data_IF_449223596321
#
_entry.id   IF_449223596321
#
_cell.length_a   1.000
_cell.length_b   1.000
_cell.length_c   1.000
_cell.angle_alpha   90.00
_cell.angle_beta   90.00
_cell.angle_gamma   90.00
#
_symmetry.space_group_name_H-M   'P 1'
#
loop_
_entity.id
_entity.type
_entity.pdbx_description
1 polymer ?
#
# COMPACT_ATOMS: atom_id res chain seq x y z
N UNK A 1 -2.03 -35.46 -2.75
CA UNK A 1 -2.37 -33.76 -2.65
C UNK A 1 -3.90 -34.26 -2.01
N UNK A 2 -4.04 -33.51 -0.68
CA UNK A 2 -5.00 -33.59 0.20
C UNK A 2 -6.79 -32.85 -0.68
N UNK A 3 -7.85 -33.87 -0.70
CA UNK A 3 -8.65 -33.28 -1.61
C UNK A 3 -8.84 -32.15 -0.57
N UNK A 4 -9.35 -31.13 -1.21
CA UNK A 4 -10.11 -29.61 -0.89
C UNK A 4 -11.40 -29.74 -0.79
N UNK A 5 -12.31 -30.07 0.68
CA UNK A 5 -13.26 -29.83 0.60
C UNK A 5 -14.55 -29.14 -0.58
N UNK A 6 -15.16 -29.38 -1.28
CA UNK A 6 -16.34 -28.65 -2.16
C UNK A 6 -17.00 -28.10 -1.64
N UNK A 7 -16.94 -26.77 -1.38
CA UNK A 7 -17.71 -25.95 -0.10
C UNK A 7 -19.81 -26.06 -1.35
N UNK A 8 -19.47 -26.59 -2.46
CA UNK A 8 -20.34 -25.90 -3.28
C UNK A 8 -21.74 -26.66 -3.08
N UNK A 9 -21.69 -27.40 -2.14
CA UNK A 9 -22.78 -28.71 -0.95
C UNK A 9 -23.54 -27.72 -0.42
N UNK A 10 -23.02 -26.85 0.23
CA UNK A 10 -24.07 -26.29 1.49
C UNK A 10 -25.30 -25.00 0.67
N UNK A 11 -26.47 -25.17 1.16
CA UNK A 11 -27.76 -24.17 0.60
C UNK A 11 -27.31 -22.95 1.25
N UNK A 12 -25.96 -22.23 1.08
CA UNK A 12 -26.16 -21.20 1.94
C UNK A 12 -26.23 -20.02 1.41
N UNK A 13 -26.73 -18.87 1.56
CA UNK A 13 -27.19 -17.29 1.72
C UNK A 13 -25.54 -17.28 1.10
N UNK A 14 -25.37 -16.40 0.27
CA UNK A 14 -23.70 -15.33 -0.22
C UNK A 14 -23.57 -14.96 0.91
N UNK A 15 -21.82 -14.76 0.98
CA UNK A 15 -21.09 -14.40 2.10
C UNK A 15 -21.33 -13.39 1.57
N UNK A 16 -21.40 -12.78 2.76
CA UNK A 16 -21.58 -11.11 2.91
C UNK A 16 -20.00 -10.31 3.90
N UNK A 17 -19.36 -9.74 3.48
CA UNK A 17 -18.33 -8.91 4.05
C UNK A 17 -18.62 -7.60 3.99
N UNK A 18 -18.19 -6.51 4.66
CA UNK A 18 -17.99 -5.15 4.72
C UNK A 18 -16.67 -4.91 5.05
N UNK A 19 -15.97 -4.19 4.41
CA UNK A 19 -14.34 -3.66 3.92
C UNK A 19 -14.34 -2.00 4.56
N UNK A 20 -13.63 -2.20 5.52
CA UNK A 20 -13.71 -0.42 5.66
C UNK A 20 -11.78 0.15 5.42
N UNK A 21 -11.93 0.98 4.20
CA UNK A 21 -10.62 1.17 3.97
C UNK A 21 -10.72 2.98 4.31
N UNK A 22 -9.23 3.52 4.50
CA UNK A 22 -8.82 4.64 4.44
C UNK A 22 -8.99 5.49 3.60
N UNK A 23 -8.30 6.58 3.02
CA UNK A 23 -8.42 7.63 1.87
C UNK A 23 -7.45 7.48 1.30
N UNK A 24 -6.51 6.84 0.90
CA UNK A 24 -5.06 7.08 0.72
C UNK A 24 -4.70 5.31 -0.45
N UNK A 25 -4.50 5.90 -1.36
CA UNK A 25 -4.39 4.57 -1.85
C UNK A 25 -3.38 3.53 -1.41
N UNK A 26 -2.58 3.45 0.04
CA UNK A 26 -1.74 3.01 0.83
C UNK A 26 -3.06 2.10 1.69
N UNK A 27 -4.34 2.16 1.66
CA UNK A 27 -5.17 1.93 2.28
C UNK A 27 -6.04 1.19 1.69
N UNK A 28 -6.45 1.83 0.30
CA UNK A 28 -7.69 1.29 -0.50
C UNK A 28 -7.05 0.28 -1.70
N UNK A 29 -5.90 0.17 -2.19
CA UNK A 29 -5.18 -0.96 -3.07
C UNK A 29 -4.96 -1.84 -2.55
N UNK A 30 -4.49 -2.29 -1.05
CA UNK A 30 -4.93 -3.40 -0.35
C UNK A 30 -6.43 -3.97 -0.02
N UNK A 31 -6.77 -3.18 0.06
CA UNK A 31 -8.42 -3.50 0.13
C UNK A 31 -8.92 -3.65 -1.15
N UNK A 32 -9.08 -3.08 -2.09
CA UNK A 32 -8.85 -3.64 -3.50
C UNK A 32 -8.91 -5.28 -3.57
N UNK A 33 -7.32 -5.02 -3.74
CA UNK A 33 -6.94 -6.60 -4.20
C UNK A 33 -7.50 -7.66 -3.41
N UNK A 34 -7.36 -7.94 -1.88
CA UNK A 34 -8.22 -8.83 -1.00
C UNK A 34 -10.07 -8.55 -1.48
N UNK A 35 -10.58 -7.61 -2.07
CA UNK A 35 -11.91 -8.17 -2.67
C UNK A 35 -12.01 -8.83 -3.84
N UNK A 36 -11.09 -8.40 -4.78
CA UNK A 36 -10.88 -9.28 -5.74
C UNK A 36 -10.19 -10.69 -5.71
N UNK A 37 -9.44 -10.92 -5.08
CA UNK A 37 -9.47 -12.11 -4.27
C UNK A 37 -10.18 -12.69 -3.78
N UNK A 38 -11.27 -12.13 -2.75
CA UNK A 38 -12.42 -13.00 -2.73
C UNK A 38 -13.74 -12.74 -3.13
N UNK A 39 -13.78 -11.79 -4.17
CA UNK A 39 -14.77 -12.30 -5.03
C UNK A 39 -14.20 -13.34 -5.62
N UNK A 40 -12.94 -14.19 -6.61
CA UNK A 40 -12.51 -14.93 -7.24
C UNK A 40 -12.67 -16.15 -6.47
N UNK A 41 -12.33 -15.96 -5.10
CA UNK A 41 -12.71 -17.18 -4.38
C UNK A 41 -14.25 -17.83 -4.10
N UNK A 42 -15.12 -16.53 -3.89
CA UNK A 42 -16.24 -17.00 -3.78
C UNK A 42 -17.45 -15.77 -4.61
N UNK A 43 -17.31 -16.25 -5.63
CA UNK A 43 -18.37 -15.45 -7.00
C UNK A 43 -19.75 -14.78 -6.19
N UNK A 44 -20.33 -15.46 -5.51
CA UNK A 44 -21.41 -15.14 -4.88
C UNK A 44 -21.10 -14.30 -3.80
N UNK A 45 -20.24 -14.02 -3.26
CA UNK A 45 -20.47 -12.96 -2.14
C UNK A 45 -20.85 -11.57 -2.21
N UNK A 46 -20.90 -10.89 -1.50
CA UNK A 46 -21.13 -9.94 -1.37
C UNK A 46 -20.53 -9.26 -0.44
N UNK A 47 -19.89 -7.91 -1.14
CA UNK A 47 -19.02 -6.98 -0.52
C UNK A 47 -19.09 -5.86 -0.77
N UNK A 48 -19.09 -5.17 0.64
CA UNK A 48 -19.54 -3.50 1.14
C UNK A 48 -18.22 -3.02 1.42
N UNK A 49 -17.59 -1.68 0.50
CA UNK A 49 -16.89 -0.92 0.96
C UNK A 49 -17.17 0.16 1.52
N UNK A 50 -16.43 0.83 2.70
CA UNK A 50 -16.94 1.74 3.73
C UNK A 50 -15.80 2.72 4.19
N UNK A 51 -15.80 3.83 3.23
CA UNK A 51 -14.64 5.01 3.22
C UNK A 51 -15.20 5.77 3.15
N UNK A 52 -13.91 7.43 2.81
CA UNK A 52 -14.69 8.59 3.20
C UNK A 52 -14.63 9.13 1.93
N UNK A 53 -15.03 10.44 1.28
CA UNK A 53 -15.15 10.98 0.14
C UNK A 53 -13.70 11.39 -0.52
N UNK A 54 -12.52 11.46 0.19
CA UNK A 54 -11.25 11.84 -0.41
C UNK A 54 -10.89 10.57 -1.32
N UNK A 55 -11.70 9.12 -1.25
CA UNK A 55 -11.34 8.45 -1.78
C UNK A 55 -11.74 8.11 -3.38
N UNK A 56 -12.96 8.36 -3.26
CA UNK A 56 -13.71 8.60 -4.61
C UNK A 56 -13.18 8.74 -5.57
N UNK A 57 -12.15 9.70 -5.54
CA UNK A 57 -11.55 9.59 -7.56
C UNK A 57 -10.69 8.27 -7.59
N UNK A 58 -10.14 7.53 -6.69
CA UNK A 58 -9.49 6.47 -6.77
C UNK A 58 -10.27 5.33 -6.57
N UNK A 59 -11.87 5.08 -6.08
CA UNK A 59 -12.76 4.55 -6.15
C UNK A 59 -13.32 4.25 -7.44
N UNK A 60 -13.37 5.60 -8.29
CA UNK A 60 -13.97 5.63 -9.26
C UNK A 60 -13.39 5.58 -10.93
N UNK A 61 -11.66 5.04 -10.35
CA UNK A 61 -11.01 4.14 -11.60
C UNK A 61 -10.96 2.78 -11.25
N UNK A 62 -11.63 2.26 -10.24
CA UNK A 62 -11.34 0.85 -9.76
C UNK A 62 -12.38 0.15 -10.74
N UNK A 63 -12.26 -1.29 -11.06
CA UNK A 63 -13.62 -2.01 -11.78
C UNK A 63 -14.44 -1.87 -10.88
N UNK A 64 -15.71 -1.78 -11.65
CA UNK A 64 -16.99 -1.54 -10.44
C UNK A 64 -17.67 -3.18 -9.97
N UNK A 65 -17.21 -4.04 -10.67
CA UNK A 65 -17.67 -4.76 -10.07
C UNK A 65 -17.00 -5.46 -8.81
N UNK A 66 -15.95 -4.92 -8.37
CA UNK A 66 -15.32 -5.67 -6.98
C UNK A 66 -15.99 -5.10 -5.71
N UNK A 67 -17.21 -3.83 -6.03
CA UNK A 67 -18.34 -3.41 -4.92
C UNK A 67 -19.51 -3.49 -5.28
N UNK A 68 -20.67 -4.88 -3.68
CA UNK A 68 -21.63 -4.02 -4.39
C UNK A 68 -22.17 -3.28 -3.94
N UNK A 69 -21.49 -2.22 -3.22
CA UNK A 69 -22.30 -0.87 -2.31
C UNK A 69 -20.52 -0.11 -1.98
N UNK A 70 -20.91 1.00 -2.51
CA UNK A 70 -19.68 2.00 -1.56
C UNK A 70 -20.13 3.14 -0.91
N UNK A 71 -20.08 2.89 0.63
CA UNK A 71 -20.56 4.13 1.33
C UNK A 71 -19.76 5.42 1.24
N UNK A 72 -19.80 6.82 1.59
CA UNK A 72 -18.99 6.99 2.25
C UNK A 72 -19.13 8.12 3.16
N UNK A 73 -18.10 8.17 4.60
CA UNK A 73 -18.44 8.73 5.41
C UNK A 73 -17.61 9.81 5.36
N UNK A 74 -17.92 10.81 6.36
CA UNK A 74 -17.82 12.01 6.35
C UNK A 74 -16.30 12.00 6.55
N UNK A 75 -15.14 13.11 6.58
CA UNK A 75 -13.97 12.89 6.39
C UNK A 75 -14.10 13.09 8.41
N UNK A 76 -13.17 13.13 9.48
CA UNK A 76 -12.72 13.05 10.56
C UNK A 76 -11.26 12.60 10.59
N UNK A 77 -10.43 13.30 11.54
CA UNK A 77 -9.34 12.96 12.09
C UNK A 77 -9.04 13.63 13.36
N UNK A 78 -7.62 12.83 13.89
CA UNK A 78 -7.75 13.55 15.21
C UNK A 78 -6.24 14.72 14.90
N UNK A 79 -6.90 16.19 15.10
CA UNK A 79 -5.94 17.07 14.72
C UNK A 79 -4.53 16.77 16.05
N UNK A 80 -3.33 17.10 15.67
CA UNK A 80 -2.43 17.09 16.67
C UNK A 80 -2.73 18.45 17.18
N UNK A 81 -2.74 18.66 18.32
CA UNK A 81 -3.04 19.76 19.44
C UNK A 81 -4.46 20.25 20.02
N UNK A 82 -4.11 20.74 20.79
CA UNK A 82 -5.37 21.60 21.71
C UNK A 82 -6.11 22.52 20.64
N UNK A 83 -7.30 22.39 20.31
CA UNK A 83 -8.07 23.41 19.35
C UNK A 83 -9.35 22.97 19.95
N UNK A 84 -10.39 23.74 19.09
CA UNK A 84 -11.94 23.55 19.14
C UNK A 84 -12.12 22.64 18.11
N UNK A 85 -11.56 22.32 17.08
CA UNK A 85 -11.23 21.37 16.46
C UNK A 85 -11.10 20.05 16.79
N UNK A 86 -10.47 20.00 18.12
CA UNK A 86 -10.03 18.37 18.73
C UNK A 86 -11.63 17.67 19.28
N UNK A 87 -12.42 19.22 19.02
CA UNK A 87 -14.04 18.47 19.83
C UNK A 87 -14.73 17.59 18.86
N UNK A 88 -14.43 18.25 17.75
CA UNK A 88 -15.71 17.26 16.50
C UNK A 88 -15.01 16.29 16.58
N UNK A 89 -14.12 15.24 16.48
CA UNK A 89 -14.38 13.54 17.20
C UNK A 89 -14.81 13.19 17.90
N UNK A 90 -15.04 13.87 18.97
CA UNK A 90 -15.69 13.60 20.02
C UNK A 90 -17.38 13.14 20.06
N UNK A 91 -17.90 14.11 19.23
CA UNK A 91 -19.36 14.31 19.05
C UNK A 91 -19.30 13.20 17.94
N UNK A 92 -18.49 13.27 16.71
CA UNK A 92 -18.48 12.23 15.46
C UNK A 92 -18.69 11.09 15.83
N UNK A 93 -17.70 10.49 16.60
CA UNK A 93 -17.67 9.11 16.91
C UNK A 93 -18.86 8.66 17.56
N UNK A 94 -19.60 8.95 18.35
CA UNK A 94 -20.56 8.44 18.63
C UNK A 94 -21.58 8.00 17.87
N UNK A 95 -21.84 8.78 16.65
CA UNK A 95 -22.83 8.92 15.70
C UNK A 95 -22.58 8.15 14.54
N UNK A 96 -20.98 7.65 14.11
CA UNK A 96 -20.36 7.24 13.41
C UNK A 96 -20.38 5.67 14.26
N UNK A 97 -20.13 5.40 15.02
CA UNK A 97 -20.26 4.29 15.51
C UNK A 97 -21.96 3.50 15.84
N UNK A 98 -22.89 4.49 16.22
CA UNK A 98 -24.34 4.28 16.12
C UNK A 98 -24.62 3.56 14.35
N UNK A 99 -24.17 4.61 13.85
CA UNK A 99 -24.51 4.47 12.33
C UNK A 99 -24.10 3.27 11.57
N UNK A 100 -22.83 2.89 12.16
CA UNK A 100 -22.15 1.73 11.69
C UNK A 100 -22.71 0.05 12.54
N UNK A 101 -23.11 0.65 14.10
CA UNK A 101 -23.81 -0.75 14.28
C UNK A 101 -25.27 -0.41 13.62
N UNK A 102 -26.11 -0.01 13.52
CA UNK A 102 -27.41 -0.37 13.29
C UNK A 102 -27.18 -0.52 11.05
N UNK A 103 -26.25 -0.39 10.90
CA UNK A 103 -25.25 -0.95 9.46
C UNK A 103 -25.64 -2.06 9.43
N UNK A 104 -24.61 -3.02 9.96
CA UNK A 104 -23.92 -3.72 10.26
C UNK A 104 -25.33 -4.83 11.17
N UNK A 105 -25.71 -4.48 11.69
CA UNK A 105 -27.06 -5.11 12.11
C UNK A 105 -28.04 -5.57 11.82
N UNK A 106 -28.44 -4.42 10.51
CA UNK A 106 -29.02 -4.95 9.35
C UNK A 106 -28.72 -5.82 8.43
N UNK A 107 -27.51 -5.70 7.81
CA UNK A 107 -27.06 -5.93 6.76
C UNK A 107 -26.07 -7.49 7.11
N UNK A 108 -26.02 -7.81 8.38
CA UNK A 108 -25.63 -8.83 9.31
C UNK A 108 -24.27 -9.84 8.34
N UNK A 109 -23.33 -8.81 8.52
CA UNK A 109 -22.04 -9.45 7.87
C UNK A 109 -21.69 -10.57 8.18
N UNK A 110 -20.90 -11.92 7.42
CA UNK A 110 -19.91 -12.73 8.17
C UNK A 110 -18.98 -12.38 8.93
N UNK A 111 -18.00 -11.52 8.02
CA UNK A 111 -17.01 -10.78 8.31
C UNK A 111 -16.77 -9.20 8.16
N UNK A 112 -16.57 -8.26 9.30
CA UNK A 112 -15.54 -6.75 8.97
C UNK A 112 -14.30 -7.53 8.93
N UNK A 113 -14.13 -6.44 7.93
CA UNK A 113 -12.41 -6.36 7.54
C UNK A 113 -11.92 -4.87 7.59
N UNK A 114 -11.03 -4.37 8.22
CA UNK A 114 -10.46 -3.23 8.51
C UNK A 114 -8.94 -2.83 7.83
N UNK A 115 -8.58 -2.15 6.74
CA UNK A 115 -7.50 -1.68 6.03
C UNK A 115 -6.89 -0.33 6.68
N UNK A 116 -6.92 -0.26 8.37
CA UNK A 116 -6.51 0.99 9.00
C UNK A 116 -7.34 2.46 8.96
N UNK A 117 -6.65 3.48 8.85
CA UNK A 117 -7.19 4.82 9.01
C UNK A 117 -8.35 4.85 10.03
N UNK A 118 -8.62 5.97 10.61
CA UNK A 118 -9.83 6.20 11.53
C UNK A 118 -11.12 5.94 10.89
N UNK A 119 -11.25 6.15 9.37
CA UNK A 119 -12.73 5.46 8.66
C UNK A 119 -12.88 3.96 9.11
N UNK A 120 -11.74 3.35 9.58
CA UNK A 120 -12.02 1.62 9.81
C UNK A 120 -12.62 2.00 11.56
N UNK A 121 -11.81 2.40 12.33
CA UNK A 121 -12.16 2.54 13.36
C UNK A 121 -13.99 2.30 14.38
N UNK A 122 -14.47 3.68 14.04
CA UNK A 122 -16.07 3.34 14.29
C UNK A 122 -16.80 2.06 14.12
N UNK A 123 -16.75 1.42 12.76
CA UNK A 123 -17.11 0.27 11.96
C UNK A 123 -16.69 -1.06 12.71
N UNK A 124 -15.16 -1.24 12.99
CA UNK A 124 -14.57 -2.26 13.65
C UNK A 124 -15.11 -2.27 15.09
N UNK A 125 -15.39 -1.36 16.03
CA UNK A 125 -15.79 -1.07 16.85
C UNK A 125 -16.80 -1.82 16.67
N UNK A 126 -18.20 -1.46 15.55
CA UNK A 126 -19.44 -1.81 16.10
C UNK A 126 -19.49 -3.78 15.91
N UNK A 127 -18.87 -3.84 14.67
CA UNK A 127 -18.57 -5.33 14.80
C UNK A 127 -18.40 -6.07 15.71
N UNK A 128 -17.20 -5.66 16.47
CA UNK A 128 -16.57 -6.14 17.63
C UNK A 128 -17.91 -6.32 18.70
N UNK A 129 -18.44 -5.12 19.30
CA UNK A 129 -19.82 -5.19 19.73
C UNK A 129 -20.80 -5.74 19.39
N UNK A 130 -21.07 -6.30 18.27
CA UNK A 130 -21.94 -6.75 17.77
C UNK A 130 -21.80 -8.53 17.74
N UNK A 131 -20.45 -9.12 17.87
CA UNK A 131 -19.76 -10.06 17.80
C UNK A 131 -19.36 -10.62 16.27
N UNK A 132 -19.61 -9.70 15.80
CA UNK A 132 -19.36 -10.51 13.88
C UNK A 132 -17.94 -10.32 14.23
N UNK A 133 -17.09 -11.65 13.30
CA UNK A 133 -15.74 -11.70 13.61
C UNK A 133 -14.69 -10.21 12.43
N UNK A 134 -13.83 -10.25 12.90
CA UNK A 134 -13.01 -8.85 13.03
C UNK A 134 -11.35 -9.59 12.16
N UNK A 135 -11.25 -8.73 11.19
CA UNK A 135 -9.75 -8.98 10.65
C UNK A 135 -9.57 -7.40 10.26
N UNK A 136 -8.28 -7.64 10.94
CA UNK A 136 -6.82 -6.26 10.12
C UNK A 136 -6.13 -6.19 9.58
N UNK A 137 -5.77 -5.69 8.46
CA UNK A 137 -4.90 -5.53 7.66
C UNK A 137 -3.93 -4.53 7.78
N UNK A 138 -2.67 -4.65 8.69
CA UNK A 138 -1.60 -3.30 8.83
C UNK A 138 -1.05 -3.73 7.32
N UNK A 139 -0.64 -2.30 6.84
CA UNK A 139 0.48 -1.97 5.76
C UNK A 139 1.96 -1.52 6.39
N UNK A 140 1.72 -1.22 7.29
CA UNK A 140 3.15 -0.16 7.60
C UNK A 140 4.09 -1.01 8.96
N UNK A 141 5.26 -1.09 8.79
CA UNK A 141 6.07 -1.39 9.64
C UNK A 141 5.73 -0.94 11.37
N UNK A 142 5.10 0.52 11.52
CA UNK A 142 4.56 0.84 12.45
C UNK A 142 3.12 1.16 11.80
N UNK A 143 2.33 0.33 13.36
CA UNK A 143 1.17 0.72 12.89
C UNK A 143 0.59 2.43 12.98
N UNK A 144 -0.53 2.98 12.27
CA UNK A 144 -1.07 3.73 12.75
C UNK A 144 -2.06 3.78 13.88
N UNK A 145 -2.41 5.22 14.47
CA UNK A 145 -3.16 5.23 16.05
C UNK A 145 -4.29 4.15 16.00
N UNK A 146 -5.26 4.20 14.54
CA UNK A 146 -6.44 3.65 14.51
C UNK A 146 -6.20 2.25 14.78
N UNK A 147 -5.13 1.46 14.21
CA UNK A 147 -4.95 -0.29 14.44
C UNK A 147 -4.52 -0.31 15.95
N UNK A 148 -3.74 0.51 16.38
CA UNK A 148 -3.07 0.21 18.20
C UNK A 148 -4.26 0.74 18.86
N UNK A 149 -5.80 1.31 18.45
CA UNK A 149 -6.73 1.06 19.37
C UNK A 149 -7.77 0.14 19.38
N UNK A 150 -7.60 -0.41 17.77
CA UNK A 150 -8.57 -1.73 17.70
C UNK A 150 -7.55 -2.76 18.02
N UNK A 151 -6.08 -3.47 18.18
CA UNK A 151 -6.04 -4.03 18.15
C UNK A 151 -6.60 -5.07 19.59
N UNK A 152 -6.95 -4.32 20.81
CA UNK A 152 -7.05 -5.41 22.03
C UNK A 152 -8.49 -6.08 21.48
N UNK A 153 -9.78 -5.22 20.48
CA UNK A 153 -10.73 -5.61 20.41
C UNK A 153 -10.88 -6.66 18.82
N UNK A 154 -9.61 -7.08 18.13
CA UNK A 154 -10.10 -7.61 17.12
C UNK A 154 -9.83 -9.41 17.06
N UNK A 155 -10.15 -9.92 16.55
CA UNK A 155 -9.94 -11.36 16.34
C UNK A 155 -8.87 -11.65 15.76
N UNK A 156 -8.43 -11.08 14.26
CA UNK A 156 -7.14 -11.46 13.80
C UNK A 156 -6.71 -9.90 13.29
N UNK A 157 -5.26 -10.41 13.30
CA UNK A 157 -4.90 -9.03 12.85
C UNK A 157 -3.31 -9.77 11.69
N UNK A 158 -3.61 -9.37 10.74
CA UNK A 158 -2.56 -9.49 9.28
C UNK A 158 -1.41 -8.54 9.49
N UNK A 159 -0.20 -8.42 8.91
CA UNK A 159 0.66 -7.85 8.62
C UNK A 159 1.67 -8.09 7.71
N UNK A 160 1.76 -6.18 6.85
CA UNK A 160 2.78 -6.86 5.85
C UNK A 160 3.67 -6.82 6.09
N UNK A 161 4.49 -6.05 6.86
CA UNK A 161 5.84 -6.51 7.55
C UNK A 161 6.08 -7.43 8.95
N UNK A 162 7.05 -8.10 8.64
CA UNK A 162 7.11 -8.82 9.62
C UNK A 162 7.91 -8.47 10.46
N UNK A 163 7.34 -8.62 11.93
CA UNK A 163 7.62 -8.14 13.40
C UNK A 163 7.10 -6.09 13.17
N UNK A 164 6.10 -6.12 12.62
CA UNK A 164 5.68 -5.25 13.29
C UNK A 164 5.24 -4.43 14.25
N UNK A 165 5.51 -3.69 14.91
CA UNK A 165 6.18 -2.79 16.22
C UNK A 165 4.77 -2.31 16.60
N UNK A 166 3.75 -3.36 17.64
CA UNK A 166 2.64 -3.18 17.67
C UNK A 166 2.79 -2.62 19.31
N UNK A 167 2.33 -1.61 19.67
CA UNK A 167 1.95 -1.37 21.18
C UNK A 167 1.74 -2.60 22.37
N UNK A 168 0.73 -3.20 21.97
CA UNK A 168 0.33 -4.18 22.44
C UNK A 168 -0.10 -5.76 21.35
N UNK A 169 0.51 -6.99 22.01
CA UNK A 169 0.20 -8.06 21.32
C UNK A 169 -1.02 -8.23 20.71
N UNK A 170 -1.35 -8.66 19.33
CA UNK A 170 -2.65 -9.02 18.82
C UNK A 170 -2.92 -10.22 19.53
N UNK A 171 -4.72 -10.66 19.43
CA UNK A 171 -5.11 -12.14 19.88
C UNK A 171 -4.11 -13.19 19.36
N UNK A 172 -4.20 -12.66 17.98
CA UNK A 172 -4.10 -14.05 16.85
C UNK A 172 -3.61 -12.80 15.63
N UNK A 173 -1.77 -12.88 15.17
CA UNK A 173 -1.12 -12.65 14.30
C UNK A 173 -0.86 -13.22 12.88
N UNK A 174 -1.10 -12.89 12.06
CA UNK A 174 -0.41 -13.28 10.50
C UNK A 174 0.92 -12.53 9.57
N UNK A 175 1.65 -12.76 9.48
CA UNK A 175 2.40 -12.09 8.47
C UNK A 175 2.00 -12.37 6.89
N UNK A 176 1.42 -11.90 6.48
CA UNK A 176 0.71 -11.90 5.20
C UNK A 176 1.72 -11.56 3.71
N UNK A 177 2.22 -10.50 4.48
CA UNK A 177 2.70 -9.21 3.00
C UNK A 177 1.91 -8.67 2.54
N UNK A 178 1.75 -7.40 1.93
CA UNK A 178 0.95 -6.52 1.23
C UNK A 178 0.03 -7.65 0.32
N UNK A 179 -1.23 -7.13 0.40
CA UNK A 179 -2.17 -7.50 -0.99
C UNK A 179 -1.45 -6.47 -2.30
N UNK A 180 -1.14 -7.26 -3.26
CA UNK A 180 -1.17 -6.20 -4.43
C UNK A 180 -2.05 -6.51 -5.16
N UNK A 181 -2.15 -5.80 -6.22
CA UNK A 181 -3.08 -5.50 -7.30
C UNK A 181 -2.60 -6.82 -7.98
N UNK A 182 -4.18 -7.39 -9.10
CA UNK A 182 -3.65 -8.29 -9.54
C UNK A 182 -2.46 -8.55 -10.71
N UNK A 183 -2.78 -7.55 -11.71
CA UNK A 183 -1.89 -7.13 -12.71
C UNK A 183 -0.63 -6.31 -12.58
N UNK A 184 -0.08 -6.13 -10.96
CA UNK A 184 1.52 -6.34 -10.40
C UNK A 184 1.65 -7.49 -10.84
N UNK A 185 0.93 -8.23 -9.68
CA UNK A 185 1.18 -9.87 -9.39
C UNK A 185 1.29 -10.51 -10.67
N UNK A 186 0.53 -10.61 -11.61
CA UNK A 186 0.68 -11.39 -13.32
C UNK A 186 1.68 -10.53 -14.20
N UNK A 187 2.01 -9.20 -13.82
CA UNK A 187 3.11 -8.32 -14.72
C UNK A 187 4.89 -9.15 -14.11
N UNK A 188 4.89 -9.08 -13.27
CA UNK A 188 5.88 -9.24 -11.87
C UNK A 188 6.76 -10.65 -12.19
N UNK A 189 5.51 -11.84 -12.57
CA UNK A 189 5.28 -13.30 -13.11
C UNK A 189 6.20 -13.51 -14.33
N UNK A 190 4.85 -12.40 -15.06
CA UNK A 190 5.49 -12.57 -16.73
C UNK A 190 7.09 -12.02 -17.12
N UNK A 191 7.36 -11.25 -16.34
CA UNK A 191 8.72 -10.11 -16.07
C UNK A 191 10.18 -11.34 -15.97
N UNK A 192 9.73 -12.02 -15.30
CA UNK A 192 11.06 -12.83 -15.04
C UNK A 192 11.96 -13.15 -16.54
N UNK A 193 11.65 -13.00 -17.38
CA UNK A 193 12.05 -13.85 -18.84
C UNK A 193 12.75 -12.31 -19.90
N UNK A 194 13.59 -12.29 -19.98
CA UNK A 194 14.85 -11.45 -20.89
C UNK A 194 14.85 -9.63 -20.68
N UNK A 195 15.80 -9.20 -20.55
CA UNK A 195 16.19 -7.91 -21.13
C UNK A 195 16.65 -7.31 -22.35
N UNK A 196 15.83 -6.69 -22.83
CA UNK A 196 16.25 -6.12 -24.23
C UNK A 196 17.17 -4.75 -23.56
N UNK A 197 18.26 -5.00 -24.46
CA UNK A 197 19.22 -3.67 -24.00
C UNK A 197 18.43 -2.68 -24.35
N UNK A 198 18.59 -1.30 -22.86
CA UNK A 198 17.93 -0.38 -23.13
C UNK A 198 18.77 0.75 -22.37
N UNK A 199 19.17 2.01 -22.53
CA UNK A 199 19.38 2.99 -21.49
C UNK A 199 19.05 2.47 -19.89
N UNK A 200 20.22 2.64 -18.94
CA UNK A 200 19.71 2.75 -17.61
C UNK A 200 18.69 3.97 -17.29
N UNK A 201 17.95 2.88 -16.81
CA UNK A 201 16.12 3.63 -16.65
C UNK A 201 16.02 4.28 -15.29
N UNK A 202 16.03 5.04 -14.51
CA UNK A 202 15.79 5.90 -13.36
C UNK A 202 13.69 6.38 -13.73
N UNK A 203 13.41 5.16 -12.31
CA UNK A 203 12.20 5.66 -12.18
C UNK A 203 11.78 6.25 -10.73
N UNK A 204 11.39 7.55 -10.81
CA UNK A 204 10.95 8.57 -9.85
C UNK A 204 10.04 8.41 -9.10
N UNK A 205 9.54 8.03 -8.03
CA UNK A 205 8.06 7.95 -7.25
C UNK A 205 7.72 8.59 -6.41
N UNK A 206 7.20 9.80 -6.31
CA UNK A 206 6.76 10.20 -4.72
C UNK A 206 5.92 10.01 -4.02
N UNK A 207 4.65 9.25 -4.85
CA UNK A 207 3.11 8.37 -4.13
C UNK A 207 2.35 9.32 -4.95
N UNK A 208 0.98 8.76 -4.56
CA UNK A 208 -0.17 8.91 -5.29
C UNK A 208 -0.54 10.49 -5.65
N UNK A 209 -0.20 11.64 -4.47
CA UNK A 209 0.11 12.92 -4.30
C UNK A 209 1.10 13.57 -4.69
N UNK A 210 2.06 13.22 -5.38
CA UNK A 210 3.31 13.57 -5.69
C UNK A 210 4.10 13.96 -4.40
N UNK A 211 5.48 14.27 -4.61
CA UNK A 211 6.05 14.69 -3.26
C UNK A 211 6.99 15.68 -4.27
N UNK A 212 6.70 17.24 -3.49
CA UNK A 212 7.93 18.84 -4.06
C UNK A 212 9.13 17.96 -3.71
N UNK A 213 9.54 17.88 -2.67
CA UNK A 213 10.76 17.11 -1.59
C UNK A 213 11.16 16.49 -2.42
N UNK A 214 11.02 15.69 -2.58
CA UNK A 214 11.74 13.95 -3.41
C UNK A 214 11.97 14.74 -4.96
N UNK A 215 10.45 15.65 -5.69
CA UNK A 215 11.53 15.68 -7.01
C UNK A 215 12.02 16.90 -6.81
N UNK A 216 12.38 17.89 -5.98
CA UNK A 216 13.31 19.05 -5.97
C UNK A 216 14.85 18.25 -5.39
N UNK A 217 14.65 17.63 -4.70
CA UNK A 217 15.97 16.68 -5.07
C UNK A 217 16.64 16.25 -5.34
N UNK A 218 15.48 15.11 -6.06
CA UNK A 218 16.09 14.44 -7.36
C UNK A 218 16.68 15.37 -8.72
N UNK A 219 15.48 15.94 -8.86
CA UNK A 219 15.98 17.38 -10.31
C UNK A 219 17.43 17.43 -9.90
N UNK A 220 17.36 18.09 -8.85
CA UNK A 220 18.88 18.87 -8.19
C UNK A 220 20.06 17.39 -8.40
N UNK A 221 19.71 16.66 -7.46
CA UNK A 221 20.46 15.61 -7.60
C UNK A 221 21.27 15.38 -9.38
N UNK A 222 20.44 15.04 -10.05
CA UNK A 222 20.49 14.81 -11.93
C UNK A 222 21.13 15.66 -12.27
N UNK A 223 20.80 16.94 -11.80
CA UNK A 223 21.46 17.91 -12.47
C UNK A 223 23.20 18.05 -12.23
N UNK A 224 23.51 17.54 -10.64
CA UNK A 224 25.44 17.87 -10.55
C UNK A 224 25.68 16.45 -11.18
N UNK A 225 25.06 15.73 -11.65
CA UNK A 225 26.14 15.09 -11.98
C UNK A 225 26.74 15.17 -13.72
N UNK A 226 27.67 14.94 -13.96
CA UNK A 226 28.32 14.80 -15.03
C UNK A 226 27.39 14.95 -16.64
N UNK A 227 28.09 15.80 -17.54
CA UNK A 227 27.15 15.56 -18.80
C UNK A 227 27.48 13.99 -19.32
N UNK A 228 28.66 13.03 -19.30
CA UNK A 228 28.98 11.80 -19.50
C UNK A 228 28.14 11.47 -18.66
N UNK A 229 27.66 11.23 -17.47
CA UNK A 229 27.05 10.52 -16.69
C UNK A 229 25.33 10.76 -17.00
N UNK A 230 24.75 11.99 -17.54
CA UNK A 230 23.96 12.39 -17.71
C UNK A 230 23.33 11.75 -18.93
N UNK A 231 24.15 11.64 -19.99
CA UNK A 231 24.02 10.79 -21.79
C UNK A 231 23.86 9.64 -21.62
N UNK A 232 24.00 8.71 -20.22
CA UNK A 232 23.35 7.66 -19.97
C UNK A 232 22.45 6.97 -19.09
N UNK A 233 21.49 7.98 -18.99
CA UNK A 233 20.29 7.61 -17.93
C UNK A 233 19.32 8.17 -18.63
N UNK A 234 18.15 7.54 -19.10
CA UNK A 234 16.77 7.73 -19.39
C UNK A 234 15.91 7.97 -17.64
N UNK A 235 15.21 8.78 -17.90
CA UNK A 235 14.33 8.92 -16.27
C UNK A 235 12.40 9.09 -16.47
N UNK A 236 12.03 8.05 -16.00
CA UNK A 236 10.72 8.07 -15.91
C UNK A 236 10.22 8.82 -14.19
N UNK A 237 9.68 9.76 -14.37
CA UNK A 237 9.45 10.39 -13.26
C UNK A 237 7.90 11.10 -12.72
N UNK A 238 7.38 10.75 -12.09
CA UNK A 238 5.92 10.57 -11.63
C UNK A 238 5.78 11.67 -10.54
N UNK A 239 6.04 12.71 -10.70
CA UNK A 239 5.75 14.12 -10.49
C UNK A 239 4.43 14.38 -9.32
N UNK A 240 3.14 14.18 -9.92
CA UNK A 240 1.95 14.74 -9.42
C UNK A 240 1.75 15.98 -9.97
N UNK A 241 0.42 16.41 -9.89
CA UNK A 241 -0.23 17.36 -11.20
C UNK A 241 1.07 18.69 -11.14
N UNK A 242 0.92 19.26 -9.69
CA UNK A 242 1.67 20.69 -9.20
C UNK A 242 2.99 20.87 -9.84
N UNK A 243 3.80 19.87 -9.97
CA UNK A 243 4.88 19.74 -10.06
C UNK A 243 5.39 19.52 -11.91
N UNK A 244 4.85 18.61 -12.30
CA UNK A 244 4.63 18.05 -13.62
C UNK A 244 5.55 19.27 -14.59
N UNK A 245 5.02 20.46 -14.74
CA UNK A 245 5.45 21.26 -15.94
C UNK A 245 6.88 21.84 -15.52
N UNK A 246 7.61 22.30 -14.26
CA UNK A 246 8.63 22.47 -14.17
C UNK A 246 9.66 21.63 -14.13
N UNK A 247 9.45 20.10 -13.61
CA UNK A 247 10.28 18.86 -13.71
C UNK A 247 10.47 18.54 -15.24
N UNK A 248 9.08 18.60 -15.78
CA UNK A 248 9.56 18.66 -17.53
C UNK A 248 10.66 19.38 -18.02
N UNK A 249 10.50 20.94 -17.63
CA UNK A 249 11.35 22.08 -18.32
C UNK A 249 12.83 21.52 -17.42
N UNK A 250 13.22 21.24 -16.37
CA UNK A 250 14.45 21.00 -15.41
C UNK A 250 15.19 19.90 -16.31
N UNK A 251 14.35 18.53 -17.29
CA UNK A 251 15.40 17.63 -17.71
C UNK A 251 15.18 17.92 -19.15
N UNK A 252 14.72 18.94 -19.73
CA UNK A 252 14.81 19.38 -21.26
C UNK A 252 16.26 19.46 -21.46
N UNK A 253 16.81 18.65 -22.64
CA UNK A 253 18.26 18.85 -22.76
C UNK A 253 19.36 18.37 -21.64
N UNK A 254 18.64 17.69 -20.42
CA UNK A 254 19.40 17.70 -19.32
C UNK A 254 20.19 16.14 -19.39
N UNK A 255 19.35 15.21 -19.60
CA UNK A 255 19.49 13.63 -19.75
C UNK A 255 19.39 13.19 -21.11
N UNK A 256 19.53 11.74 -21.12
CA UNK A 256 19.64 10.94 -22.79
C UNK A 256 17.80 11.05 -23.30
N UNK A 257 16.89 10.73 -22.37
CA UNK A 257 15.65 10.86 -22.65
C UNK A 257 14.96 11.52 -21.06
N UNK A 258 13.61 12.03 -21.51
CA UNK A 258 12.89 11.67 -20.08
C UNK A 258 11.15 11.60 -20.00
N UNK A 259 10.52 11.23 -19.68
CA UNK A 259 9.16 11.24 -19.88
C UNK A 259 8.75 11.61 -17.81
N UNK A 260 7.88 12.68 -18.22
CA UNK A 260 7.21 13.29 -16.90
C UNK A 260 5.93 12.98 -16.81
N UNK A 261 5.39 12.13 -15.54
CA UNK A 261 3.62 11.81 -15.76
C UNK A 261 3.72 12.83 -14.43
N UNK A 262 2.26 13.51 -14.67
CA UNK A 262 1.65 13.55 -13.27
C UNK A 262 1.18 12.48 -12.66
N UNK A 263 0.17 11.54 -13.36
CA UNK A 263 0.19 10.03 -12.73
C UNK A 263 0.22 9.24 -14.15
N UNK A 264 -0.05 8.18 -13.23
CA UNK A 264 0.32 6.72 -14.03
C UNK A 264 -0.51 6.03 -13.81
N UNK A 265 -0.81 5.31 -14.40
CA UNK A 265 -1.99 4.02 -13.74
C UNK A 265 -1.42 2.41 -14.49
N UNK A 266 -0.60 2.34 -15.55
CA UNK A 266 -0.35 0.98 -15.20
C UNK A 266 1.08 0.88 -14.80
N UNK A 267 1.52 0.86 -13.52
CA UNK A 267 2.46 1.08 -12.47
C UNK A 267 3.50 -0.01 -13.37
N UNK A 268 3.14 -1.32 -13.52
CA UNK A 268 3.32 -2.66 -13.82
C UNK A 268 4.31 -1.96 -15.13
N UNK A 269 3.92 -1.14 -16.05
CA UNK A 269 4.58 -1.51 -17.54
C UNK A 269 6.00 -0.16 -17.10
N UNK A 270 5.64 0.21 -16.05
CA UNK A 270 7.01 1.06 -15.81
C UNK A 270 8.04 0.27 -15.17
N UNK A 271 7.60 -0.25 -13.98
CA UNK A 271 8.52 -1.15 -13.11
C UNK A 271 9.37 -2.30 -14.09
N UNK A 272 8.64 -2.81 -15.71
CA UNK A 272 9.45 -3.73 -16.23
C UNK A 272 10.44 -3.09 -17.13
N UNK A 273 10.31 -1.58 -16.81
CA UNK A 273 11.34 -0.45 -17.58
C UNK A 273 12.56 -0.06 -16.69
N UNK A 274 12.01 -0.22 -15.49
CA UNK A 274 13.06 0.43 -14.53
C UNK A 274 14.44 -0.76 -14.34
N UNK A 275 15.36 0.00 -14.09
CA UNK A 275 16.69 -0.60 -13.35
C UNK A 275 17.08 0.09 -11.50
N UNK A 276 16.57 1.43 -11.65
CA UNK A 276 16.68 1.65 -10.40
C UNK A 276 15.54 2.31 -9.60
N UNK A 277 15.04 2.20 -8.72
CA UNK A 277 13.81 3.31 -8.54
C UNK A 277 13.94 4.62 -7.32
N UNK A 278 13.79 5.29 -7.51
CA UNK A 278 14.00 6.77 -6.51
C UNK A 278 12.69 6.83 -5.90
N UNK A 279 12.22 6.43 -4.59
CA UNK A 279 10.69 7.07 -3.97
C UNK A 279 10.90 7.20 -2.85
N UNK A 280 9.87 7.26 -2.35
CA UNK A 280 9.12 7.36 -1.11
C UNK A 280 9.07 6.11 -0.68
N UNK A 281 9.28 5.83 0.82
CA UNK A 281 8.99 4.54 1.48
C UNK A 281 7.74 4.68 1.55
N UNK A 282 6.60 4.54 1.01
CA UNK A 282 4.87 4.11 0.94
C UNK A 282 5.28 2.35 1.30
N UNK A 283 4.43 1.73 1.72
CA UNK A 283 4.37 0.03 1.85
C UNK A 283 4.10 -0.12 0.59
N UNK A 284 3.05 0.45 -0.65
CA UNK A 284 2.40 -0.01 -1.65
C UNK A 284 3.18 -0.19 -2.90
N UNK A 285 3.77 0.97 -2.52
CA UNK A 285 5.39 1.27 -3.71
C UNK A 285 6.39 0.03 -3.63
N UNK A 286 6.78 -0.16 -2.14
CA UNK A 286 8.17 -0.91 -1.80
C UNK A 286 7.51 -2.52 -2.22
N UNK A 287 6.53 -2.74 -1.71
CA UNK A 287 6.35 -4.10 -1.83
C UNK A 287 6.12 -3.90 -3.71
N UNK A 288 5.24 -3.50 -4.30
CA UNK A 288 5.23 -3.49 -5.76
C UNK A 288 6.81 -3.36 -6.27
N UNK A 289 7.87 -2.44 -5.98
CA UNK A 289 8.89 -2.81 -6.36
C UNK A 289 9.26 -4.13 -6.16
N UNK A 290 9.20 -4.65 -4.64
CA UNK A 290 9.83 -6.07 -4.76
C UNK A 290 9.38 -7.00 -5.27
N UNK A 291 8.22 -7.05 -5.66
CA UNK A 291 7.09 -7.94 -6.66
C UNK A 291 8.27 -8.42 -7.91
N UNK A 292 8.83 -7.08 -8.78
CA UNK A 292 9.77 -6.83 -9.95
C UNK A 292 11.40 -7.23 -9.95
N UNK A 293 11.58 -6.85 -8.31
CA UNK A 293 12.98 -7.27 -7.85
C UNK A 293 13.66 -5.73 -8.12
N UNK A 294 12.94 -4.68 -8.11
CA UNK A 294 13.65 -3.31 -8.96
C UNK A 294 14.15 -3.10 -7.22
N UNK A 295 15.64 -2.44 -7.74
CA UNK A 295 16.12 -1.83 -6.47
C UNK A 295 15.98 -0.19 -6.17
N UNK A 296 15.91 0.07 -5.41
CA UNK A 296 15.53 1.26 -4.73
C UNK A 296 16.28 2.16 -4.07
N UNK A 297 16.74 3.32 -3.93
CA UNK A 297 16.96 4.45 -3.25
C UNK A 297 15.87 5.32 -2.67
N UNK A 298 15.94 5.56 -1.70
CA UNK A 298 14.68 5.68 -0.73
C UNK A 298 14.64 6.94 -0.01
N UNK A 299 14.36 7.84 0.02
CA UNK A 299 13.93 9.31 0.58
C UNK A 299 12.48 9.52 1.39
N UNK A 300 12.46 8.58 2.57
CA UNK A 300 11.22 8.55 3.69
C UNK A 300 10.34 10.07 3.49
N UNK A 301 9.49 9.89 3.53
CA UNK A 301 8.54 11.34 3.83
C UNK A 301 8.66 11.68 5.17
N UNK A 302 9.14 12.84 5.43
CA UNK A 302 9.68 13.29 7.17
C UNK A 302 8.80 13.64 8.17
N UNK A 303 7.48 13.55 7.67
CA UNK A 303 6.03 13.75 8.63
C UNK A 303 5.25 12.40 8.60
N UNK A 304 4.16 12.52 9.10
CA UNK A 304 2.91 11.42 9.32
C UNK A 304 3.45 10.38 10.00
N UNK A 305 3.87 11.03 11.56
CA UNK A 305 4.31 10.06 12.03
C UNK A 305 5.51 8.99 12.21
N UNK A 306 6.22 9.71 10.96
CA UNK A 306 7.55 9.06 10.86
C UNK A 306 7.45 7.31 10.19
N UNK A 307 6.18 6.84 9.81
CA UNK A 307 5.83 5.55 9.05
C UNK A 307 6.36 5.26 8.07
N UNK A 308 6.79 6.00 7.49
CA UNK A 308 7.81 6.09 5.98
C UNK A 308 9.66 5.67 6.09
N UNK A 309 10.00 6.03 7.67
CA UNK A 309 11.09 5.54 8.17
C UNK A 309 11.27 4.26 8.55
N UNK A 310 10.35 3.91 9.09
CA UNK A 310 10.29 2.82 9.30
C UNK A 310 10.15 1.29 8.68
N UNK A 311 9.15 2.07 7.37
CA UNK A 311 8.95 1.27 6.14
C UNK A 311 10.37 0.83 5.22
N UNK A 312 10.81 1.99 5.53
CA UNK A 312 12.26 1.90 4.94
C UNK A 312 13.56 1.12 5.73
N UNK A 313 13.73 1.04 6.78
CA UNK A 313 14.01 0.32 7.76
C UNK A 313 13.90 -0.70 7.64
N UNK A 314 12.71 -1.44 7.46
CA UNK A 314 12.47 -3.15 7.48
C UNK A 314 13.04 -3.58 5.94
N UNK A 315 12.75 -2.70 5.03
CA UNK A 315 13.70 -3.06 3.76
C UNK A 315 14.84 -2.96 4.03
N UNK A 316 15.77 -2.24 3.78
CA UNK A 316 16.98 -2.10 3.95
C UNK A 316 17.46 -2.66 5.01
N UNK A 317 17.51 -3.20 6.03
CA UNK A 317 17.47 -4.49 7.62
C UNK A 317 17.91 -6.00 6.40
N UNK A 318 16.92 -6.07 5.53
CA UNK A 318 17.10 -7.32 4.63
C UNK A 318 17.92 -7.01 3.26
N UNK A 319 18.23 -5.64 2.97
CA UNK A 319 19.54 -5.66 2.12
C UNK A 319 18.37 -5.02 0.76
N UNK A 320 17.11 -5.14 0.71
CA UNK A 320 16.36 -4.73 -0.53
C UNK A 320 16.08 -3.30 -1.02
N UNK A 321 17.01 -2.46 -0.18
CA UNK A 321 17.00 -0.89 -0.29
C UNK A 321 17.95 0.25 0.35
N UNK A 322 18.71 0.90 -0.32
CA UNK A 322 19.49 1.97 0.67
C UNK A 322 18.34 3.25 0.73
N UNK A 323 18.71 3.83 2.05
CA UNK A 323 17.83 4.89 2.13
C UNK A 323 18.85 6.00 3.13
N UNK A 324 17.95 7.49 3.03
CA UNK A 324 18.43 8.48 3.55
C UNK A 324 17.40 9.37 3.58
N UNK A 325 17.29 10.04 5.10
CA UNK A 325 16.40 11.10 5.19
C UNK A 325 16.63 11.55 4.56
N UNK A 326 14.85 12.98 4.53
CA UNK A 326 15.03 14.02 3.61
C UNK A 326 15.79 15.67 4.62
N UNK A 327 16.71 15.59 4.66
CA UNK A 327 17.59 16.62 4.84
C UNK A 327 18.53 17.41 3.87
N UNK A 328 19.20 18.11 4.51
CA UNK A 328 20.02 18.77 3.87
C UNK A 328 21.58 18.48 2.93
N UNK A 329 21.82 16.38 3.51
CA UNK A 329 22.87 16.08 2.97
C UNK A 329 22.01 15.00 1.85
N UNK A 330 20.85 14.96 1.76
CA UNK A 330 19.97 14.00 1.02
C UNK A 330 20.51 14.05 -0.83
N UNK A 331 20.31 15.10 -1.32
CA UNK A 331 21.16 15.43 -2.21
C UNK A 331 22.73 14.80 -2.82
N UNK A 332 23.46 15.29 -1.80
CA UNK A 332 24.77 14.63 -2.11
C UNK A 332 24.29 13.50 -1.63
N UNK A 333 24.30 12.81 -0.89
CA UNK A 333 23.91 10.91 -0.84
C UNK A 333 23.59 10.88 -2.35
N UNK A 334 22.77 11.28 -3.04
CA UNK A 334 21.93 10.50 -3.95
C UNK A 334 22.72 10.96 -5.04
N UNK A 335 23.86 11.89 -5.00
CA UNK A 335 24.62 12.49 -5.88
C UNK A 335 25.57 10.93 -6.56
N UNK A 336 26.24 10.98 -5.14
CA UNK A 336 27.44 9.68 -5.08
C UNK A 336 26.99 8.02 -4.89
N UNK A 337 25.42 8.09 -4.76
CA UNK A 337 25.22 6.40 -5.01
C UNK A 337 24.27 6.43 -6.81
N UNK A 338 23.91 7.04 -7.27
CA UNK A 338 23.36 7.57 -8.67
C UNK A 338 25.27 7.43 -9.46
N UNK A 339 25.82 8.06 -9.29
CA UNK A 339 27.04 7.89 -9.94
C UNK A 339 27.85 6.59 -9.74
N UNK A 340 27.59 5.71 -8.60
CA UNK A 340 28.14 4.65 -8.63
C UNK A 340 26.92 3.69 -9.46
N UNK A 341 25.98 4.15 -9.20
CA UNK A 341 25.03 2.84 -9.77
C UNK A 341 24.76 3.27 -11.37
N UNK A 342 25.25 4.26 -11.89
CA UNK A 342 25.67 4.63 -13.63
C UNK A 342 26.66 4.21 -14.10
N UNK A 343 27.65 3.88 -13.15
CA UNK A 343 29.39 3.63 -13.47
C UNK A 343 29.37 1.38 -13.64
N UNK A 344 29.00 1.43 -12.62
CA UNK A 344 28.25 0.18 -12.47
C UNK A 344 27.45 -0.57 -12.07
N UNK A 345 26.26 -0.49 -13.35
CA UNK A 345 24.60 -0.78 -12.89
C UNK A 345 25.00 -2.24 -12.15
N UNK A 346 25.80 -3.25 -12.34
CA UNK A 346 26.24 -4.51 -11.58
C UNK A 346 25.99 -4.38 -10.28
N UNK A 347 26.37 -3.68 -9.62
CA UNK A 347 26.46 -3.07 -8.13
C UNK A 347 25.03 -3.44 -7.53
N UNK A 348 23.83 -2.78 -8.36
CA UNK A 348 22.71 -3.23 -8.09
C UNK A 348 21.95 -4.66 -7.71
N UNK A 349 23.20 -5.19 -8.57
CA UNK A 349 22.60 -6.80 -8.16
C UNK A 349 21.97 -7.38 -6.84
N UNK A 350 22.61 -7.08 -6.01
CA UNK A 350 22.96 -7.43 -4.33
C UNK A 350 21.32 -6.94 -3.92
N UNK A 351 20.76 -5.97 -4.11
CA UNK A 351 19.40 -4.91 -3.62
C UNK A 351 18.31 -5.68 -4.58
N UNK A 352 18.53 -5.51 -6.30
CA UNK A 352 17.55 -6.06 -7.00
C UNK A 352 17.32 -7.74 -6.02
N UNK A 353 18.37 -8.67 -6.01
CA UNK A 353 18.08 -10.24 -5.54
C UNK A 353 17.47 -9.94 -4.18
N UNK A 354 18.06 -9.17 -3.04
CA UNK A 354 17.35 -8.75 -1.84
C UNK A 354 15.67 -8.59 -2.22
N UNK A 355 15.38 -7.39 -3.01
CA UNK A 355 13.87 -6.83 -3.31
C UNK A 355 13.11 -7.89 -3.61
N UNK A 356 13.75 -9.26 -4.65
CA UNK A 356 12.88 -9.68 -4.57
C UNK A 356 12.46 -11.05 -3.82
N UNK A 357 13.20 -11.35 -2.78
CA UNK A 357 13.30 -12.12 -2.08
C UNK A 357 11.95 -11.17 -0.74
N UNK A 358 11.83 -9.99 -0.73
CA UNK A 358 11.02 -9.72 0.16
C UNK A 358 9.28 -9.80 -0.94
N UNK A 359 9.28 -10.10 -1.75
CA UNK A 359 7.91 -10.44 -2.40
C UNK A 359 7.47 -11.36 -1.79
N UNK A 360 5.88 -10.99 -1.79
CA UNK A 360 5.49 -11.61 -1.17
C UNK A 360 3.75 -11.72 -2.14
N UNK A 361 3.83 -12.47 -3.47
CA UNK A 361 2.95 -12.53 -4.57
C UNK A 361 1.52 -13.63 -4.09
N UNK A 362 1.76 -14.20 -2.77
CA UNK A 362 0.42 -15.29 -2.34
C UNK A 362 -0.07 -14.01 -1.36
N UNK A 363 -0.15 -12.78 -1.25
CA UNK A 363 -0.43 -12.23 0.14
C UNK A 363 -2.12 -11.90 0.04
N UNK A 364 -2.23 -11.75 -1.28
CA UNK A 364 -3.66 -11.79 -1.37
C UNK A 364 -4.76 -13.05 -0.69
N UNK A 365 -3.85 -14.11 -1.17
CA UNK A 365 -4.60 -15.16 -1.36
C UNK A 365 -4.37 -15.57 0.27
N UNK A 366 -3.38 -15.38 0.66
CA UNK A 366 -3.20 -15.42 2.02
C UNK A 366 -4.33 -15.09 3.07
N UNK A 367 -3.99 -13.88 2.91
CA UNK A 367 -5.47 -12.93 3.31
C UNK A 367 -6.84 -13.38 3.62
N UNK A 368 -7.03 -13.70 2.24
CA UNK A 368 -8.31 -14.39 1.64
C UNK A 368 -8.63 -15.85 2.80
N UNK A 369 -7.86 -16.68 2.80
CA UNK A 369 -7.95 -18.07 3.44
C UNK A 369 -7.45 -17.37 4.74
N UNK A 370 -6.85 -16.62 5.83
CA UNK A 370 -7.64 -16.15 6.86
C UNK A 370 -8.83 -15.62 6.72
N UNK A 371 -9.47 -14.83 6.12
CA UNK A 371 -10.98 -14.72 6.03
C UNK A 371 -11.73 -15.76 5.80
N UNK A 372 -11.59 -17.24 5.32
CA UNK A 372 -12.24 -17.89 4.98
C UNK A 372 -12.36 -18.87 6.54
N UNK A 373 -11.11 -18.87 6.95
CA UNK A 373 -10.90 -20.31 7.96
C UNK A 373 -12.07 -19.01 9.60
N UNK A 374 -11.83 -17.39 9.79
CA UNK A 374 -12.09 -16.68 10.59
C UNK A 374 -13.80 -17.06 10.53
N UNK A 375 -14.32 -17.13 9.83
CA UNK A 375 -16.05 -17.28 9.61
C UNK A 375 -16.47 -18.61 9.28
N UNK A 376 -15.61 -19.62 9.21
CA UNK A 376 -15.77 -20.41 9.15
C UNK A 376 -15.74 -20.99 10.63
N UNK A 377 -14.88 -21.00 11.85
CA UNK A 377 -14.61 -20.82 13.28
C UNK A 377 -15.90 -20.57 13.53
N UNK A 378 -15.95 -19.26 13.02
CA UNK A 378 -17.22 -18.35 14.17
C UNK A 378 -18.89 -19.10 13.65
N UNK A 379 -18.81 -19.57 12.47
CA UNK A 379 -20.31 -20.91 12.54
C UNK A 379 -20.43 -21.84 13.14
N UNK A 380 -19.20 -22.59 13.50
CA UNK A 380 -18.92 -23.83 14.43
C UNK A 380 -19.36 -23.31 15.67
N UNK A 381 -18.99 -21.96 16.09
CA UNK A 381 -19.07 -21.38 17.28
C UNK A 381 -20.76 -21.38 18.04
N UNK A 382 -21.59 -20.91 16.94
CA UNK A 382 -22.78 -20.26 16.82
C UNK A 382 -23.78 -20.87 16.03
N UNK A 383 -23.33 -22.39 16.07
CA UNK A 383 -24.41 -23.95 15.47
C UNK A 383 -24.28 -24.47 17.25
#
# INVERSE_FOLDING_TARGET
MPQIPDLSKTSRSAIRLVVYAGPTGGHVFPAQSFSEGFRRRFPDSRIDLVTCRRAKSLIDKMPQEIFNSVSYLPEFGFPGGFSWKTLKPFFLFPYLFLRAFFFLKRTKPDLCVGFGSFVSYPGMMAAHGLGIPTLIHEQNKVPGKATHWLLPHMDVVAESFEGTQFLRKPRELHTTGLPLRSFIVDAAVRAAGGSVPRPFTLLVVGGSQGAQGLNAVVTDAIAALSDEERSKIAVIHITGKQDQAWVAERYEGLVLSSEVHAFYGAMNELFQRTDLAITRAGANTLFELAAFGVPAFVIPYPHAGGHQKYNAQGFAEKGGLIFHEEDSGAKGWLVEHLRSAIEDPGSLAGIARSMKKLSRPEATEALVEIARKLIETHEDRTR
#
